data_IF_008870163429
#
_entry.id   IF_008870163429
#
_cell.length_a   1.000
_cell.length_b   1.000
_cell.length_c   1.000
_cell.angle_alpha   90.00
_cell.angle_beta   90.00
_cell.angle_gamma   90.00
#
_symmetry.space_group_name_H-M   'P 1'
#
loop_
_entity.id
_entity.type
_entity.pdbx_description
1 polymer ?
#
# COMPACT_ATOMS: atom_id res chain seq x y z
N UNK A 1 1.40 15.77 0.07
CA UNK A 1 2.83 15.79 -0.16
C UNK A 1 3.08 16.97 0.38
N UNK A 2 2.26 17.93 0.59
CA UNK A 2 2.77 19.60 1.14
C UNK A 2 2.56 19.23 2.89
N UNK A 3 2.41 17.93 3.51
CA UNK A 3 1.83 18.04 4.77
C UNK A 3 3.53 17.65 5.15
N UNK A 4 4.25 18.27 6.06
CA UNK A 4 5.73 18.44 6.66
C UNK A 4 5.30 18.76 8.27
N UNK A 5 5.09 18.04 8.70
CA UNK A 5 4.49 18.50 10.60
C UNK A 5 6.74 19.07 11.09
N UNK A 6 6.53 19.69 11.57
CA UNK A 6 8.05 20.15 12.05
C UNK A 6 8.57 18.89 13.09
N UNK A 7 9.60 18.52 12.80
CA UNK A 7 10.53 17.50 14.10
C UNK A 7 9.91 15.96 13.79
N UNK A 8 9.11 15.72 12.55
CA UNK A 8 8.66 14.14 11.73
C UNK A 8 9.57 13.51 10.79
N UNK A 9 9.93 12.70 11.49
CA UNK A 9 10.49 11.51 9.91
C UNK A 9 8.93 10.76 9.24
N UNK A 10 8.60 11.19 8.13
CA UNK A 10 7.84 10.64 7.06
C UNK A 10 8.10 9.54 6.19
N UNK A 11 7.68 7.94 6.56
CA UNK A 11 8.04 6.81 6.00
C UNK A 11 7.17 6.61 4.99
N UNK A 12 6.82 6.46 3.45
CA UNK A 12 5.76 6.02 2.91
C UNK A 12 5.89 4.68 2.65
N UNK A 13 4.78 3.80 3.10
CA UNK A 13 5.56 2.34 2.14
C UNK A 13 4.43 2.06 0.95
N UNK A 14 5.31 1.33 0.07
CA UNK A 14 4.89 1.01 -1.83
C UNK A 14 3.57 0.28 -0.67
N UNK A 15 2.47 -0.32 -1.23
CA UNK A 15 1.54 -0.92 -1.52
C UNK A 15 1.48 -1.14 -2.98
N UNK A 16 0.59 -2.51 -3.20
CA UNK A 16 0.14 -3.18 -4.73
C UNK A 16 -0.46 -2.18 -5.23
N UNK A 17 -1.54 -1.23 -4.67
CA UNK A 17 -2.13 -0.51 -5.88
C UNK A 17 -1.03 1.07 -6.16
N UNK A 18 -0.05 0.97 -5.99
CA UNK A 18 1.11 2.11 -5.80
C UNK A 18 1.70 1.49 -7.17
N UNK A 19 2.51 0.31 -6.68
CA UNK A 19 2.80 -0.47 -8.00
C UNK A 19 2.35 -0.64 -9.06
N UNK A 20 1.23 -1.07 -9.09
CA UNK A 20 0.34 -1.24 -10.75
C UNK A 20 0.17 -0.02 -11.08
N UNK A 21 0.24 0.86 -10.80
CA UNK A 21 -0.15 2.19 -11.23
C UNK A 21 1.37 2.47 -11.65
N UNK A 22 2.72 2.34 -11.14
CA UNK A 22 4.06 2.30 -11.55
C UNK A 22 3.84 1.49 -12.56
N UNK A 23 3.98 0.57 -12.65
CA UNK A 23 3.42 -0.45 -13.17
C UNK A 23 3.38 -0.15 -15.13
N UNK A 24 2.28 0.65 -14.96
CA UNK A 24 1.29 1.18 -16.33
C UNK A 24 2.22 2.46 -16.66
N UNK A 25 2.79 2.85 -15.78
CA UNK A 25 3.40 4.40 -15.51
C UNK A 25 5.08 3.99 -16.56
N UNK A 26 5.34 3.01 -16.13
CA UNK A 26 6.66 2.45 -16.50
C UNK A 26 6.20 1.05 -18.17
N UNK A 27 5.39 1.68 -18.34
CA UNK A 27 4.49 0.73 -20.20
C UNK A 27 4.89 -0.71 -19.89
N UNK A 28 4.34 -1.30 -18.70
CA UNK A 28 4.68 -2.65 -18.24
C UNK A 28 3.16 -3.31 -19.48
N UNK A 29 3.80 -4.78 -19.74
CA UNK A 29 2.39 -4.63 -20.45
C UNK A 29 1.00 -5.11 -19.45
N UNK A 30 -0.46 -5.04 -20.09
CA UNK A 30 -1.36 -5.74 -19.48
C UNK A 30 -1.42 -4.77 -18.15
N UNK A 31 -0.49 -3.78 -17.97
CA UNK A 31 -0.47 -3.15 -16.71
C UNK A 31 -1.68 -2.06 -15.81
N UNK A 32 -2.06 -1.69 -17.14
CA UNK A 32 -3.41 -0.68 -17.16
C UNK A 32 -4.89 -1.67 -16.95
N UNK A 33 -5.00 -2.48 -17.34
CA UNK A 33 -5.85 -3.73 -17.37
C UNK A 33 -6.06 -4.36 -15.78
N UNK A 34 -5.18 -4.40 -15.76
CA UNK A 34 -4.60 -5.39 -14.14
C UNK A 34 -4.76 -4.16 -13.11
N UNK A 35 -4.89 -2.87 -13.35
CA UNK A 35 -4.87 -1.86 -12.33
C UNK A 35 -6.41 -1.60 -12.00
N UNK A 36 -7.06 -1.49 -13.54
CA UNK A 36 -8.22 -0.95 -13.56
C UNK A 36 -8.87 -1.72 -12.94
N UNK A 37 -8.93 -3.24 -13.13
CA UNK A 37 -9.58 -4.51 -12.39
C UNK A 37 -9.15 -4.47 -10.98
N UNK A 38 -8.17 -3.74 -10.20
CA UNK A 38 -8.29 -3.56 -8.80
C UNK A 38 -8.88 -2.19 -8.39
N UNK A 39 -9.30 -1.11 -9.52
CA UNK A 39 -10.21 -0.14 -8.75
C UNK A 39 -8.88 1.48 -9.28
N UNK A 40 -8.29 0.90 -10.38
CA UNK A 40 -7.44 1.96 -10.59
C UNK A 40 -8.56 2.65 -11.24
N UNK A 41 -9.30 2.79 -11.72
CA UNK A 41 -10.37 3.68 -12.46
C UNK A 41 -10.84 5.06 -11.42
N UNK A 42 -10.56 4.57 -10.16
CA UNK A 42 -10.42 5.57 -8.86
C UNK A 42 -9.72 6.59 -8.83
N UNK A 43 -8.26 6.00 -8.97
CA UNK A 43 -7.45 6.49 -9.30
C UNK A 43 -7.12 8.01 -10.48
N UNK A 44 -7.65 6.94 -11.69
CA UNK A 44 -7.75 7.93 -12.97
C UNK A 44 -8.85 8.69 -12.35
N UNK A 45 -10.14 8.80 -12.31
CA UNK A 45 -11.03 9.50 -11.97
C UNK A 45 -10.60 10.73 -10.80
N UNK A 46 -10.32 10.56 -9.83
CA UNK A 46 -8.98 12.40 -9.21
C UNK A 46 -8.16 12.85 -10.39
N UNK A 47 -7.55 12.40 -11.15
CA UNK A 47 -6.62 13.13 -11.69
C UNK A 47 -7.76 13.50 -13.20
N UNK A 48 -8.55 13.60 -12.92
CA UNK A 48 -9.60 13.85 -14.07
C UNK A 48 -9.75 13.24 -15.40
N UNK A 49 -9.33 11.76 -15.25
CA UNK A 49 -10.03 10.43 -16.43
C UNK A 49 -11.06 9.91 -16.04
N UNK A 50 -12.06 10.74 -16.44
CA UNK A 50 -13.63 10.28 -16.32
C UNK A 50 -14.11 8.98 -17.18
N UNK A 51 -13.67 9.28 -18.11
CA UNK A 51 -14.51 8.30 -19.79
C UNK A 51 -13.93 6.96 -19.45
N UNK A 52 -14.95 6.43 -19.15
CA UNK A 52 -14.27 4.54 -19.11
C UNK A 52 -14.54 3.98 -20.49
N UNK A 53 -15.60 4.86 -21.50
CA UNK A 53 -14.99 4.44 -23.25
C UNK A 53 -13.41 4.45 -23.52
N UNK A 54 -12.97 5.05 -22.41
CA UNK A 54 -10.95 5.55 -22.67
C UNK A 54 -10.74 4.53 -22.96
N UNK A 55 -10.95 3.33 -21.79
CA UNK A 55 -10.40 2.04 -21.79
C UNK A 55 -10.66 0.65 -22.25
N UNK A 56 -11.94 1.45 -23.34
CA UNK A 56 -12.24 0.13 -23.99
C UNK A 56 -12.57 0.90 -25.30
N UNK A 57 -12.05 2.16 -25.72
CA UNK A 57 -12.38 2.13 -27.18
C UNK A 57 -10.97 1.76 -28.13
N UNK A 58 -11.33 0.90 -28.93
CA UNK A 58 -10.81 -0.04 -29.95
C UNK A 58 -10.00 1.15 -31.05
N UNK A 59 -10.82 2.06 -31.04
CA UNK A 59 -10.28 3.41 -31.92
C UNK A 59 -8.96 3.77 -31.51
N UNK A 60 -8.73 3.94 -30.33
CA UNK A 60 -7.15 4.58 -30.23
C UNK A 60 -6.25 3.38 -29.87
N UNK A 61 -5.25 4.29 -30.53
CA UNK A 61 -3.90 2.39 -30.11
C UNK A 61 -3.58 3.09 -28.92
N UNK A 62 -3.05 2.08 -28.30
CA UNK A 62 -2.04 1.90 -26.97
C UNK A 62 -1.84 3.10 -26.42
N UNK A 63 -0.92 3.18 -27.73
CA UNK A 63 0.30 4.56 -27.36
C UNK A 63 -0.42 6.04 -27.04
N UNK A 64 -2.04 5.99 -27.81
CA UNK A 64 -2.14 7.46 -27.53
C UNK A 64 -2.92 7.51 -26.00
N UNK A 65 -3.56 6.12 -25.78
CA UNK A 65 -4.18 5.54 -24.48
C UNK A 65 -3.09 6.28 -23.68
N UNK A 66 -2.20 5.78 -23.65
CA UNK A 66 -0.99 6.00 -22.54
C UNK A 66 -0.54 7.17 -22.12
N UNK A 67 0.00 7.83 -23.35
CA UNK A 67 0.00 9.26 -23.36
C UNK A 67 -0.65 10.54 -22.87
N UNK A 68 -1.93 9.72 -23.38
CA UNK A 68 -3.23 10.82 -22.82
C UNK A 68 -3.06 10.85 -20.89
N UNK A 69 -2.93 9.34 -20.64
CA UNK A 69 -3.44 8.99 -18.92
C UNK A 69 -2.02 9.69 -18.56
N UNK A 70 -0.42 9.13 -18.60
CA UNK A 70 0.64 9.65 -18.07
C UNK A 70 0.65 11.34 -18.35
N UNK A 71 0.36 11.68 -18.91
CA UNK A 71 0.51 13.35 -18.97
C UNK A 71 -0.44 13.94 -18.12
N UNK A 72 -1.63 13.22 -17.60
CA UNK A 72 -2.33 14.26 -16.54
C UNK A 72 -1.76 14.11 -15.17
N UNK A 73 -0.63 12.96 -14.76
CA UNK A 73 0.36 13.26 -13.79
C UNK A 73 0.98 13.83 -13.46
N UNK A 74 0.60 14.72 -12.25
CA UNK A 74 1.81 15.75 -11.96
C UNK A 74 3.08 15.27 -11.58
N UNK A 75 4.48 16.00 -11.98
CA UNK A 75 5.52 15.41 -11.75
C UNK A 75 5.69 15.13 -10.03
N UNK A 76 5.34 15.53 -9.56
CA UNK A 76 5.92 15.83 -7.93
C UNK A 76 5.22 14.94 -7.40
N UNK A 77 3.90 13.98 -7.50
CA UNK A 77 3.15 12.68 -7.40
C UNK A 77 4.26 11.37 -7.96
N UNK A 78 4.11 11.76 -9.20
CA UNK A 78 5.50 11.14 -10.14
C UNK A 78 6.26 10.55 -9.12
N UNK A 79 7.27 11.51 -8.50
CA UNK A 79 8.77 11.71 -7.80
C UNK A 79 8.24 10.80 -6.10
N UNK A 80 7.00 11.07 -6.03
CA UNK A 80 6.38 10.75 -4.13
C UNK A 80 6.14 8.92 -4.84
N UNK A 81 5.84 8.65 -5.49
CA UNK A 81 5.53 7.40 -5.93
C UNK A 81 6.39 6.59 -5.88
N UNK A 82 7.52 6.70 -7.06
CA UNK A 82 8.65 6.58 -7.29
C UNK A 82 10.08 6.24 -5.92
N UNK A 83 9.50 7.25 -4.87
CA UNK A 83 10.38 7.56 -3.46
C UNK A 83 9.70 6.46 -2.80
N UNK A 84 8.15 5.37 -3.07
CA UNK A 84 8.14 4.80 -1.62
C UNK A 84 8.77 3.52 -1.17
N UNK A 85 9.21 3.12 -0.05
CA UNK A 85 10.05 1.96 0.68
C UNK A 85 8.87 1.00 0.85
N UNK A 86 9.44 -0.54 0.92
CA UNK A 86 8.64 -1.61 0.83
C UNK A 86 8.50 -1.76 1.96
N UNK A 87 8.97 -1.40 3.14
CA UNK A 87 9.09 -1.77 4.48
C UNK A 87 10.34 -0.69 4.99
N UNK A 88 10.19 -0.94 6.49
CA UNK A 88 10.67 0.45 7.44
C UNK A 88 10.85 -0.58 8.30
N UNK A 89 12.08 -0.83 9.04
CA UNK A 89 12.55 -1.14 10.55
C UNK A 89 12.32 0.21 11.63
N UNK A 90 12.24 -0.57 12.57
CA UNK A 90 11.95 0.68 13.61
C UNK A 90 11.76 -0.14 15.83
N UNK A 91 13.03 -0.22 16.06
CA UNK A 91 12.61 -0.94 17.09
C UNK A 91 12.54 -2.56 17.00
N UNK A 92 11.57 -2.92 17.86
CA UNK A 92 10.98 -4.25 17.84
C UNK A 92 9.86 -4.10 16.39
N UNK A 93 9.98 -3.53 15.61
CA UNK A 93 9.03 -3.50 14.52
C UNK A 93 9.40 -3.59 13.13
N UNK A 94 8.70 -4.65 11.80
CA UNK A 94 8.86 -4.31 11.08
C UNK A 94 7.23 -3.95 10.54
N UNK A 95 7.31 -2.74 9.83
CA UNK A 95 6.36 -2.20 8.93
C UNK A 95 6.46 -2.45 7.07
N UNK A 96 5.31 -2.90 6.75
CA UNK A 96 5.07 -3.27 5.53
C UNK A 96 3.72 -3.05 4.98
N UNK A 97 3.45 -3.29 3.74
CA UNK A 97 2.18 -2.87 2.86
C UNK A 97 1.01 -4.29 3.62
N UNK A 98 1.72 -5.71 3.23
CA UNK A 98 1.18 -6.32 2.80
C UNK A 98 1.08 -7.50 3.99
N UNK A 99 2.42 -8.12 4.48
CA UNK A 99 3.03 -9.24 5.18
C UNK A 99 4.11 -9.63 4.81
N UNK A 100 4.74 -10.65 5.51
CA UNK A 100 6.01 -11.64 5.11
C UNK A 100 5.87 -12.86 4.58
N UNK A 101 6.94 -13.22 4.43
CA UNK A 101 7.32 -15.07 3.98
C UNK A 101 7.58 -15.49 5.44
N UNK A 102 7.08 -16.17 6.43
CA UNK A 102 7.32 -16.66 7.66
C UNK A 102 8.79 -17.52 7.75
N UNK A 103 9.21 -18.60 6.82
CA UNK A 103 10.35 -18.95 6.36
C UNK A 103 11.37 -18.56 5.46
N UNK A 104 10.92 -16.89 5.57
CA UNK A 104 12.11 -15.89 4.63
C UNK A 104 12.80 -14.96 5.67
N UNK A 105 14.13 -14.62 6.17
CA UNK A 105 14.50 -13.78 6.70
C UNK A 105 14.09 -12.37 6.59
N UNK A 106 13.64 -11.37 7.30
CA UNK A 106 13.11 -10.42 6.84
C UNK A 106 14.17 -9.45 5.88
N UNK A 107 15.02 -9.60 6.08
CA UNK A 107 16.18 -8.94 4.62
C UNK A 107 16.33 -9.37 3.62
N UNK A 108 15.57 -10.91 3.56
CA UNK A 108 15.78 -11.04 1.88
C UNK A 108 13.86 -11.41 1.42
N UNK A 109 13.02 -10.98 2.00
CA UNK A 109 11.73 -11.24 1.90
C UNK A 109 11.37 -10.42 0.21
N UNK A 110 10.74 -11.14 -0.57
CA UNK A 110 10.48 -10.71 -1.78
C UNK A 110 9.52 -9.35 -2.27
N UNK A 111 9.66 -8.70 -3.02
CA UNK A 111 9.31 -7.48 -3.29
C UNK A 111 7.25 -7.83 -3.20
N UNK A 112 6.72 -9.17 -4.28
CA UNK A 112 5.81 -9.36 -4.61
C UNK A 112 5.35 -9.87 -2.98
N UNK A 113 5.66 -10.52 -2.51
CA UNK A 113 5.49 -10.86 -0.54
C UNK A 113 5.02 -9.26 0.40
N UNK A 114 6.23 -9.30 0.10
CA UNK A 114 5.82 -7.71 0.84
C UNK A 114 4.28 -6.60 0.59
N UNK A 115 4.38 -6.60 -0.68
CA UNK A 115 2.75 -5.69 -1.19
C UNK A 115 1.72 -7.05 -1.40
N UNK A 116 1.36 -7.82 -1.47
CA UNK A 116 0.86 -8.89 -2.05
C UNK A 116 0.00 -10.26 -1.03
N UNK A 117 0.87 -10.37 -0.21
CA UNK A 117 0.93 -11.18 1.19
C UNK A 117 -0.72 -11.25 1.54
N UNK A 118 -1.50 -13.14 1.28
CA UNK A 118 -2.46 -12.96 1.58
C UNK A 118 -2.47 -14.67 2.07
N UNK A 119 -1.33 -15.18 1.96
CA UNK A 119 -1.47 -16.75 2.21
C UNK A 119 -1.71 -16.91 3.83
N UNK A 120 -2.40 -17.71 4.05
CA UNK A 120 -2.64 -18.25 5.45
C UNK A 120 -1.66 -18.57 6.39
N UNK A 121 -0.58 -19.22 5.50
CA UNK A 121 0.43 -19.46 6.36
C UNK A 121 0.90 -18.34 7.36
N UNK A 122 1.46 -17.12 6.73
CA UNK A 122 1.33 -15.69 7.59
C UNK A 122 0.50 -15.23 8.70
N UNK A 123 -0.57 -15.54 8.33
CA UNK A 123 -1.86 -15.00 8.83
C UNK A 123 -2.77 -16.11 10.30
N UNK A 124 -1.93 -17.19 9.59
CA UNK A 124 -2.59 -18.03 11.18
C UNK A 124 -1.59 -18.85 12.19
N UNK A 125 -0.03 -18.13 11.86
CA UNK A 125 1.26 -18.62 12.42
C UNK A 125 1.10 -17.46 13.77
N UNK A 126 2.08 -18.21 14.39
CA UNK A 126 1.80 -18.09 16.13
C UNK A 126 3.06 -17.98 16.50
N UNK A 127 3.93 -18.56 15.93
CA UNK A 127 5.56 -18.45 16.15
C UNK A 127 5.72 -17.11 16.22
N UNK A 128 6.71 -16.80 17.03
CA UNK A 128 6.83 -15.27 17.17
C UNK A 128 7.99 -15.09 15.97
N UNK A 129 7.98 -13.83 14.85
CA UNK A 129 8.87 -13.94 14.14
C UNK A 129 10.13 -12.35 14.42
N UNK A 130 11.18 -12.25 13.70
CA UNK A 130 12.62 -11.23 14.11
C UNK A 130 11.85 -10.28 14.96
N UNK A 131 10.94 -9.53 14.31
CA UNK A 131 10.24 -8.49 14.51
C UNK A 131 8.51 -8.43 14.62
N UNK A 132 7.75 -7.91 15.28
CA UNK A 132 6.24 -7.70 15.06
C UNK A 132 6.21 -6.68 13.87
N UNK A 133 5.11 -7.62 13.34
CA UNK A 133 4.76 -7.06 11.81
C UNK A 133 3.95 -5.96 11.68
N UNK A 134 4.09 -5.17 11.46
CA UNK A 134 2.63 -4.07 11.15
C UNK A 134 2.29 -4.00 9.59
N UNK A 135 0.83 -4.25 9.21
CA UNK A 135 0.77 -4.04 7.97
C UNK A 135 -0.74 -3.74 7.82
N UNK A 136 -0.85 -4.08 6.40
CA UNK A 136 -2.59 -3.90 6.61
C UNK A 136 -2.89 -4.94 5.24
N UNK A 137 -3.34 -4.31 4.22
CA UNK A 137 -3.47 -5.11 2.71
C UNK A 137 -4.96 -6.13 3.23
N UNK A 138 -5.29 -6.54 3.67
CA UNK A 138 -5.87 -7.51 3.96
C UNK A 138 -7.28 -7.14 5.10
N UNK A 139 -8.01 -6.42 4.65
CA UNK A 139 -8.98 -5.64 5.61
C UNK A 139 -9.84 -6.55 6.51
N UNK A 140 -9.98 -6.20 7.94
CA UNK A 140 -10.22 -6.87 9.23
C UNK A 140 -11.64 -5.94 9.48
N UNK A 141 -12.32 -6.54 10.04
CA UNK A 141 -13.72 -5.86 11.13
C UNK A 141 -12.89 -4.80 11.96
N UNK A 142 -11.83 -4.99 12.66
CA UNK A 142 -11.73 -4.08 13.76
C UNK A 142 -9.57 -5.06 13.93
N UNK A 143 -8.87 -3.83 14.47
CA UNK A 143 -7.33 -4.09 14.10
C UNK A 143 -7.09 -5.56 14.97
N UNK A 144 -6.26 -6.25 14.55
CA UNK A 144 -5.43 -7.25 15.04
C UNK A 144 -4.70 -6.87 15.70
N UNK A 145 -4.42 -7.08 17.33
CA UNK A 145 -3.13 -6.95 18.02
C UNK A 145 -2.79 -8.13 18.53
N UNK A 146 -1.73 -9.15 17.73
CA UNK A 146 -1.38 -10.55 18.19
C UNK A 146 -0.17 -9.82 18.44
N UNK A 147 0.29 -11.20 18.91
CA UNK A 147 2.28 -10.99 19.48
C UNK A 147 2.77 -10.91 18.58
N UNK A 148 2.66 -11.77 17.92
CA UNK A 148 3.76 -11.49 16.13
C UNK A 148 3.55 -10.42 15.05
N UNK A 149 2.11 -10.21 15.01
CA UNK A 149 1.33 -9.39 13.94
C UNK A 149 0.74 -8.21 14.71
N UNK A 150 0.85 -7.13 13.94
CA UNK A 150 -0.31 -5.97 13.80
C UNK A 150 -0.90 -5.90 12.64
N UNK A 151 -2.43 -5.85 12.58
CA UNK A 151 -3.07 -5.26 11.27
C UNK A 151 -3.90 -4.29 11.70
N UNK A 152 -3.81 -3.37 10.82
CA UNK A 152 -3.96 -1.51 10.54
C UNK A 152 -5.24 -1.96 9.79
N UNK A 153 -5.20 -2.94 8.92
CA UNK A 153 -6.21 -2.33 8.20
C UNK A 153 -8.05 -2.43 8.39
N UNK A 154 -8.74 -1.90 8.29
CA UNK A 154 -10.23 -1.53 8.77
C UNK A 154 -11.09 -1.92 7.78
N UNK A 155 -10.48 -1.50 6.64
CA UNK A 155 -11.16 -1.19 5.02
C UNK A 155 -11.20 -0.48 4.95
N UNK A 156 -10.82 0.75 4.73
CA UNK A 156 -11.15 2.61 5.46
C UNK A 156 -12.22 2.80 3.87
N UNK A 157 -11.35 1.93 2.84
CA UNK A 157 -12.28 2.41 1.37
C UNK A 157 -13.58 2.20 1.32
N UNK A 158 -14.33 1.29 1.66
CA UNK A 158 -15.72 0.85 2.26
C UNK A 158 -16.20 1.13 3.44
N UNK A 159 -15.66 0.99 4.47
CA UNK A 159 -16.25 1.26 5.85
C UNK A 159 -15.76 2.75 6.32
N UNK A 160 -14.80 4.08 5.53
CA UNK A 160 -14.47 5.17 6.19
C UNK A 160 -14.21 4.64 7.81
N UNK A 161 -13.45 3.97 8.05
CA UNK A 161 -12.54 3.73 9.58
C UNK A 161 -11.21 3.95 9.27
N UNK A 162 -10.61 4.57 9.07
CA UNK A 162 -9.07 4.89 9.38
C UNK A 162 -8.43 4.38 10.48
N UNK A 163 -7.58 3.34 10.72
CA UNK A 163 -7.17 3.00 11.85
C UNK A 163 -5.34 3.58 11.72
N UNK A 164 -5.49 3.78 13.55
CA UNK A 164 -3.89 4.47 13.29
C UNK A 164 -3.00 3.80 14.92
N UNK A 165 -1.64 3.12 14.96
CA UNK A 165 -1.37 2.90 15.78
C UNK A 165 -0.08 4.23 16.01
N UNK A 166 -0.19 3.99 17.54
CA UNK A 166 0.70 5.30 17.69
C UNK A 166 1.54 4.40 19.00
N UNK A 167 2.71 3.86 19.05
CA UNK A 167 3.98 3.56 19.75
C UNK A 167 4.67 4.95 20.49
N UNK A 168 4.70 4.36 21.79
CA UNK A 168 5.75 5.08 22.74
C UNK A 168 6.73 3.92 23.15
N UNK A 169 8.31 5.00 22.22
CA UNK A 169 9.23 4.18 22.30
C UNK A 169 10.14 3.98 23.50
N UNK A 170 9.65 4.87 24.40
CA UNK A 170 10.75 4.98 26.15
C UNK A 170 9.86 3.96 26.93
N UNK A 171 8.10 3.40 26.64
CA UNK A 171 7.70 2.44 27.63
C UNK A 171 7.06 1.76 26.30
N UNK A 172 7.43 1.06 25.78
CA UNK A 172 6.83 0.29 24.83
C UNK A 172 5.35 0.20 24.69
N UNK A 173 4.10 1.28 25.40
CA UNK A 173 2.75 1.44 25.50
C UNK A 173 2.77 1.37 23.90
N UNK A 174 1.64 0.50 23.68
CA UNK A 174 0.72 0.76 22.13
C UNK A 174 -0.63 1.38 23.02
N UNK A 175 -1.40 2.35 21.75
CA UNK A 175 -2.22 3.17 21.22
C UNK A 175 -2.86 2.53 20.17
N UNK A 176 -4.37 2.73 19.97
CA UNK A 176 -4.50 2.46 18.90
C UNK A 176 -5.94 3.23 18.42
N UNK A 177 -6.31 4.26 17.45
CA UNK A 177 -7.16 5.38 17.19
C UNK A 177 -7.45 4.87 16.16
N UNK A 178 -8.95 5.30 15.75
CA UNK A 178 -9.30 5.63 14.77
C UNK A 178 -10.18 6.70 14.07
N UNK A 179 -10.57 6.96 13.07
CA UNK A 179 -11.79 7.90 12.37
C UNK A 179 -13.34 8.33 13.20
N UNK A 180 -13.37 7.21 13.89
CA UNK A 180 -14.52 7.20 14.54
C UNK A 180 -14.31 7.76 16.31
N UNK A 181 -13.38 7.53 16.64
CA UNK A 181 -12.94 8.30 18.08
C UNK A 181 -12.74 9.49 18.26
#
# INVERSE_FOLDING_TARGET
LNFQPDNFQQIFLLGNHEQMMLDFINNVPDSLYLWILNGGDKTLNSYGIKDKAFFYNKTKSNETIYNEIVNKFPKDHLQFFNNLTLSYQWGEYFFVHAGIDPDIPLDKQDKNTLIWQRKEKFFSNKKDFEKIIVHGHTPQPKIENLTNRINLDTGAFYTGILSCLIIDTKTGKKQFINTTN
#
